data_IF_673615718369
#
_entry.id   IF_673615718369
#
_cell.length_a   1.000
_cell.length_b   1.000
_cell.length_c   1.000
_cell.angle_alpha   90.00
_cell.angle_beta   90.00
_cell.angle_gamma   90.00
#
_symmetry.space_group_name_H-M   'P 1'
#
loop_
_entity.id
_entity.type
_entity.pdbx_description
1 polymer ?
#
# COMPACT_ATOMS: atom_id res chain seq x y z
N UNK A 1 14.22 12.04 1.15
CA UNK A 1 14.70 12.54 0.22
C UNK A 1 14.61 13.64 -0.48
N UNK A 2 15.69 14.50 -0.53
CA UNK A 2 15.66 15.61 -1.48
C UNK A 2 15.62 15.57 -2.57
N UNK A 3 14.56 15.65 -3.54
CA UNK A 3 14.47 16.45 -4.83
C UNK A 3 14.34 18.44 -5.04
N UNK A 4 15.18 18.07 -6.17
CA UNK A 4 15.22 19.56 -6.37
C UNK A 4 14.06 19.69 -7.44
N UNK A 5 13.44 20.80 -7.94
CA UNK A 5 12.31 21.52 -9.27
C UNK A 5 12.95 20.77 -10.09
N UNK A 6 13.92 21.23 -10.53
CA UNK A 6 14.21 20.06 -11.67
C UNK A 6 14.11 18.61 -11.76
N UNK A 7 14.19 17.85 -10.70
CA UNK A 7 13.90 16.66 -10.98
C UNK A 7 12.29 17.01 -11.23
N UNK A 8 11.36 17.45 -10.35
CA UNK A 8 10.34 17.10 -10.19
C UNK A 8 9.70 17.47 -11.65
N UNK A 9 10.32 19.28 -12.25
CA UNK A 9 9.48 19.52 -13.29
C UNK A 9 9.78 18.35 -14.75
N UNK A 10 11.03 17.32 -14.57
CA UNK A 10 11.34 16.80 -15.67
C UNK A 10 10.26 15.49 -15.35
N UNK A 11 10.32 14.63 -14.01
CA UNK A 11 9.02 13.90 -14.53
C UNK A 11 7.94 14.18 -14.60
N UNK A 12 7.19 15.27 -14.66
CA UNK A 12 5.78 15.89 -14.50
C UNK A 12 5.88 15.97 -16.49
N UNK A 13 6.78 16.59 -17.01
CA UNK A 13 7.05 16.64 -18.47
C UNK A 13 7.37 15.69 -19.07
N UNK A 14 7.92 14.69 -18.46
CA UNK A 14 7.86 13.16 -19.20
C UNK A 14 6.25 12.14 -19.17
N UNK A 15 5.83 12.29 -18.07
CA UNK A 15 4.67 11.48 -17.57
C UNK A 15 3.68 12.76 -18.15
N UNK A 16 3.61 13.79 -18.55
CA UNK A 16 2.32 14.88 -19.24
C UNK A 16 2.20 14.09 -20.77
N UNK A 17 3.88 14.30 -21.29
CA UNK A 17 3.59 13.55 -22.95
C UNK A 17 3.55 12.03 -23.14
N UNK A 18 3.35 11.34 -22.06
CA UNK A 18 3.30 9.97 -22.10
C UNK A 18 1.91 9.82 -22.28
N UNK A 19 1.39 10.31 -21.04
CA UNK A 19 -0.59 10.47 -20.90
C UNK A 19 -1.24 11.27 -21.94
N UNK A 20 -0.69 12.60 -22.05
CA UNK A 20 -1.29 13.32 -23.28
C UNK A 20 -2.53 14.24 -22.21
N UNK A 21 -3.34 14.90 -22.95
CA UNK A 21 -4.42 15.60 -21.78
C UNK A 21 -5.88 14.72 -22.20
N UNK A 22 -5.68 13.38 -22.53
CA UNK A 22 -6.74 11.94 -22.30
C UNK A 22 -7.35 12.08 -21.32
N UNK A 23 -6.60 11.77 -19.90
CA UNK A 23 -7.78 11.42 -18.96
C UNK A 23 -7.88 13.14 -17.78
N UNK A 24 -9.40 13.27 -17.71
CA UNK A 24 -9.18 14.25 -17.10
C UNK A 24 -10.04 13.81 -15.73
N UNK A 25 -10.24 15.27 -14.87
CA UNK A 25 -10.67 15.42 -13.35
C UNK A 25 -9.76 13.79 -12.53
N UNK A 26 -8.31 14.30 -12.13
CA UNK A 26 -7.67 13.97 -11.74
C UNK A 26 -7.65 13.11 -9.67
N UNK A 27 -8.25 11.82 -9.23
CA UNK A 27 -8.56 11.96 -8.34
C UNK A 27 -6.68 12.12 -7.31
N UNK A 28 -7.74 13.33 -6.31
CA UNK A 28 -6.13 13.33 -5.35
C UNK A 28 -6.91 12.93 -3.64
N UNK A 29 -6.85 11.38 -3.54
CA UNK A 29 -7.67 10.34 -2.51
C UNK A 29 -5.86 10.68 -1.35
N UNK A 30 -4.83 10.30 -2.29
CA UNK A 30 -3.90 9.70 -1.75
C UNK A 30 -2.29 10.64 -0.32
N UNK A 31 -2.15 10.78 0.33
CA UNK A 31 -1.38 10.97 1.63
C UNK A 31 -0.47 11.96 0.40
N UNK A 32 -0.02 12.90 0.92
CA UNK A 32 0.84 13.90 0.55
C UNK A 32 2.00 13.95 1.34
N UNK A 33 2.52 12.72 2.46
CA UNK A 33 3.49 12.45 2.02
C UNK A 33 4.31 11.50 1.44
N UNK A 34 3.01 10.88 0.39
CA UNK A 34 3.98 9.87 -0.19
C UNK A 34 3.96 10.84 -1.30
N UNK A 35 4.93 10.34 -2.41
CA UNK A 35 5.73 11.54 -3.80
C UNK A 35 4.79 11.09 -4.70
N UNK A 36 4.45 10.02 -4.69
CA UNK A 36 2.76 9.62 -5.81
C UNK A 36 2.10 10.85 -5.91
N UNK A 37 1.98 11.66 -4.87
CA UNK A 37 0.81 12.78 -4.41
C UNK A 37 1.88 14.01 -5.67
N UNK A 38 2.93 14.20 -5.86
CA UNK A 38 3.48 15.28 -6.67
C UNK A 38 2.82 14.83 -8.34
N UNK A 39 2.15 13.63 -9.07
CA UNK A 39 2.04 13.14 -9.84
C UNK A 39 0.29 13.78 -9.92
N UNK A 40 -0.69 13.27 -9.16
CA UNK A 40 -2.28 13.58 -9.06
C UNK A 40 -2.31 15.42 -8.55
N UNK A 41 -1.11 15.87 -8.41
CA UNK A 41 -1.55 16.91 -7.99
C UNK A 41 -1.13 18.05 -9.04
N UNK A 42 0.27 18.09 -9.15
CA UNK A 42 1.57 19.38 -9.96
C UNK A 42 0.94 18.51 -11.35
N UNK A 43 1.08 17.27 -12.18
CA UNK A 43 0.27 16.75 -13.78
C UNK A 43 -0.61 17.85 -13.90
N UNK A 44 -2.06 17.31 -13.26
CA UNK A 44 -2.99 17.96 -13.59
C UNK A 44 -2.74 19.77 -13.70
N UNK A 45 -2.49 20.41 -12.83
CA UNK A 45 -2.59 21.84 -12.80
C UNK A 45 -1.68 22.33 -14.02
N UNK A 46 -0.36 21.30 -14.02
CA UNK A 46 0.13 22.16 -15.08
C UNK A 46 -0.20 21.67 -16.43
N UNK A 47 -1.13 20.87 -16.43
CA UNK A 47 -2.19 20.81 -17.55
C UNK A 47 -3.58 21.14 -18.06
N UNK A 48 -3.61 22.04 -16.92
CA UNK A 48 -5.03 22.88 -17.32
C UNK A 48 -5.97 21.91 -16.79
N UNK A 49 -5.61 20.76 -15.70
CA UNK A 49 -6.84 19.82 -15.85
C UNK A 49 -7.42 20.32 -14.29
N UNK A 50 -8.69 19.10 -13.74
CA UNK A 50 -8.64 19.43 -12.39
C UNK A 50 -8.36 18.23 -11.27
N UNK A 51 -8.05 18.62 -10.15
CA UNK A 51 -7.62 17.84 -9.18
C UNK A 51 -8.84 17.83 -8.30
N UNK A 52 -9.56 16.35 -8.29
CA UNK A 52 -10.77 16.08 -7.45
C UNK A 52 -9.86 15.92 -5.87
N UNK A 53 -9.92 16.16 -5.06
CA UNK A 53 -9.75 16.24 -3.86
C UNK A 53 -10.87 15.44 -3.08
N UNK A 54 -10.36 14.18 -2.42
CA UNK A 54 -10.91 13.70 -1.68
C UNK A 54 -10.64 13.88 0.23
N UNK A 55 -11.32 14.15 0.43
CA UNK A 55 -11.97 14.67 1.87
C UNK A 55 -12.52 13.74 3.08
N UNK A 56 -12.54 12.33 2.35
CA UNK A 56 -13.26 11.50 3.12
C UNK A 56 -12.22 10.38 3.90
N UNK A 57 -12.74 9.36 4.18
CA UNK A 57 -11.54 8.37 4.21
C UNK A 57 -11.42 7.43 3.87
N UNK A 58 -10.42 7.34 3.94
CA UNK A 58 -9.82 6.24 2.20
C UNK A 58 -10.52 4.90 2.42
N UNK A 59 -9.89 4.63 3.71
CA UNK A 59 -11.01 3.11 4.30
C UNK A 59 -12.73 3.16 3.92
N UNK A 60 -13.02 4.25 3.86
CA UNK A 60 -14.45 3.88 3.40
C UNK A 60 -14.41 3.63 1.91
N UNK A 61 -14.51 2.50 1.00
CA UNK A 61 -14.89 2.18 0.06
C UNK A 61 -15.79 2.80 -0.85
N UNK A 62 -16.92 2.81 0.24
CA UNK A 62 -18.52 2.97 -0.38
C UNK A 62 -18.49 4.67 -0.95
N UNK A 63 -18.15 5.51 0.27
CA UNK A 63 -17.78 6.89 -0.15
C UNK A 63 -16.58 7.35 -1.03
N UNK A 64 -15.57 6.70 -1.18
CA UNK A 64 -14.76 7.15 -2.12
C UNK A 64 -15.32 6.72 -3.70
N UNK A 65 -16.10 5.63 -3.60
CA UNK A 65 -16.39 5.33 -5.10
C UNK A 65 -17.48 6.44 -5.26
N UNK A 66 -18.54 6.95 -4.46
CA UNK A 66 -19.35 7.78 -4.79
C UNK A 66 -18.77 9.35 -5.20
N UNK A 67 -17.47 9.42 -4.38
CA UNK A 67 -16.62 10.33 -4.59
C UNK A 67 -15.78 10.34 -6.34
N UNK A 68 -15.56 9.13 -7.03
CA UNK A 68 -15.06 9.20 -8.14
C UNK A 68 -16.40 9.31 -8.99
N UNK A 69 -17.85 8.95 -8.98
CA UNK A 69 -18.77 9.11 -9.41
C UNK A 69 -19.22 10.91 -9.48
N UNK A 70 -19.03 11.06 -8.12
CA UNK A 70 -19.44 12.85 -8.05
C UNK A 70 -18.86 14.17 -8.89
N UNK A 71 -17.30 13.77 -8.66
CA UNK A 71 -16.28 14.04 -9.76
C UNK A 71 -15.88 13.78 -11.09
N UNK A 72 -16.94 12.39 -11.46
CA UNK A 72 -15.72 12.15 -12.68
C UNK A 72 -15.34 11.84 -12.95
N UNK A 73 -14.33 11.37 -11.54
CA UNK A 73 -13.01 10.71 -11.96
C UNK A 73 -12.45 9.90 -13.42
N UNK A 74 -11.54 10.44 -13.91
CA UNK A 74 -10.89 10.05 -15.45
C UNK A 74 -9.80 9.18 -14.78
N UNK A 75 -8.75 9.30 -14.06
CA UNK A 75 -7.54 8.93 -13.40
C UNK A 75 -7.05 8.88 -12.20
N UNK A 76 -6.45 7.70 -11.68
CA UNK A 76 -6.44 7.72 -10.31
C UNK A 76 -5.13 6.74 -10.31
N UNK A 77 -4.31 7.29 -9.40
CA UNK A 77 -3.05 6.72 -9.08
C UNK A 77 -2.93 6.35 -7.80
N UNK A 78 -2.31 4.80 -7.67
CA UNK A 78 -2.47 4.43 -6.48
C UNK A 78 -1.52 3.08 -6.53
N UNK A 79 -1.83 2.45 -5.02
CA UNK A 79 -1.12 0.93 -5.18
C UNK A 79 -1.96 -0.50 -5.72
N UNK A 80 -1.61 -0.97 -6.26
CA UNK A 80 -2.44 -2.46 -6.52
C UNK A 80 -3.32 -3.18 -5.41
N UNK A 81 -2.74 -3.25 -4.16
CA UNK A 81 -3.56 -3.39 -3.22
C UNK A 81 -4.77 -2.69 -2.79
N UNK A 82 -4.66 -1.46 -2.78
CA UNK A 82 -5.85 -0.19 -2.44
C UNK A 82 -6.65 -0.36 -3.62
N UNK A 83 -5.94 0.05 -4.64
CA UNK A 83 -7.32 -0.34 -5.97
C UNK A 83 -8.00 -1.28 -5.68
N UNK A 84 -7.42 -2.62 -5.44
CA UNK A 84 -8.29 -3.95 -5.34
C UNK A 84 -9.25 -3.99 -4.42
N UNK A 85 -9.25 -3.10 -3.01
CA UNK A 85 -9.78 -2.56 -2.07
C UNK A 85 -11.01 -1.78 -2.51
N UNK A 86 -10.92 -0.64 -2.75
CA UNK A 86 -11.67 0.62 -3.11
C UNK A 86 -12.86 0.47 -4.49
N UNK A 87 -12.09 -0.08 -5.86
CA UNK A 87 -12.33 -0.29 -6.70
C UNK A 87 -13.61 -1.07 -6.99
N UNK A 88 -13.51 -2.47 -6.52
CA UNK A 88 -14.77 -3.56 -7.03
C UNK A 88 -15.76 -2.70 -6.37
N UNK A 89 -16.97 -2.98 -6.82
CA UNK A 89 -18.43 -2.49 -6.81
C UNK A 89 -18.85 -0.95 -6.99
N UNK A 90 -17.46 -0.79 -8.05
CA UNK A 90 -17.99 0.64 -8.17
C UNK A 90 -18.61 0.49 -10.02
N UNK A 91 -19.77 1.13 -9.67
CA UNK A 91 -20.20 1.71 -11.10
C UNK A 91 -19.61 2.45 -12.06
N UNK A 92 -18.20 2.99 -11.28
CA UNK A 92 -17.81 4.56 -12.11
C UNK A 92 -16.72 3.48 -12.99
N UNK A 93 -16.73 3.92 -14.23
CA UNK A 93 -15.83 4.03 -15.38
C UNK A 93 -14.58 4.58 -15.24
N UNK A 94 -13.49 4.68 -14.51
CA UNK A 94 -12.40 5.09 -14.57
C UNK A 94 -11.44 4.89 -15.64
N UNK A 95 -10.66 5.94 -16.51
CA UNK A 95 -10.54 5.57 -17.97
C UNK A 95 -9.00 5.37 -17.85
N UNK A 96 -7.89 5.64 -16.98
CA UNK A 96 -6.80 5.32 -16.08
C UNK A 96 -6.57 4.61 -14.92
N UNK A 97 -6.33 3.75 -14.52
CA UNK A 97 -5.66 3.54 -13.44
C UNK A 97 -3.63 3.70 -13.55
N UNK A 98 -2.75 4.13 -12.61
CA UNK A 98 -1.73 4.39 -12.74
C UNK A 98 -1.22 3.23 -11.33
N UNK A 99 -1.07 2.38 -11.26
CA UNK A 99 -0.46 1.36 -10.37
C UNK A 99 1.13 1.67 -9.87
N UNK A 100 1.40 1.76 -8.72
CA UNK A 100 3.00 1.51 -8.51
C UNK A 100 2.92 1.45 -7.07
N UNK A 101 4.38 1.24 -6.57
CA UNK A 101 4.91 1.02 -5.06
C UNK A 101 5.04 -0.60 -4.74
N UNK A 102 4.02 -1.30 -5.36
CA UNK A 102 3.52 -2.67 -5.22
C UNK A 102 4.51 -3.50 -6.37
N UNK A 103 4.75 -4.71 -6.38
CA UNK A 103 4.35 -5.78 -7.43
C UNK A 103 2.66 -5.80 -8.34
N UNK A 104 2.63 -5.24 -9.74
CA UNK A 104 1.45 -5.94 -10.36
C UNK A 104 1.02 -7.07 -10.76
N UNK A 105 0.36 -7.84 -10.02
CA UNK A 105 -0.11 -9.04 -9.56
C UNK A 105 -1.02 -9.09 -11.38
N UNK A 106 -0.96 -10.38 -11.87
CA UNK A 106 -1.98 -10.90 -12.97
C UNK A 106 -3.57 -11.07 -12.05
N UNK A 107 -3.48 -11.45 -10.80
CA UNK A 107 -4.68 -11.13 -10.29
C UNK A 107 -5.09 -9.47 -9.66
N UNK A 108 -4.37 -8.86 -9.52
CA UNK A 108 -5.33 -7.53 -9.57
C UNK A 108 -5.28 -7.38 -10.61
N UNK A 109 -4.99 -7.28 -11.98
CA UNK A 109 -5.06 -6.98 -13.36
C UNK A 109 -6.33 -7.19 -13.27
N UNK A 110 -6.97 -8.94 -13.11
CA UNK A 110 -8.32 -9.03 -13.47
C UNK A 110 -9.25 -8.70 -12.45
N UNK A 111 -8.91 -8.46 -11.82
CA UNK A 111 -9.68 -7.88 -10.31
C UNK A 111 -9.96 -6.75 -11.05
N UNK A 112 -9.19 -5.26 -11.16
CA UNK A 112 -9.67 -4.28 -11.74
C UNK A 112 -9.97 -3.67 -13.06
N UNK A 113 -9.87 -4.70 -14.00
CA UNK A 113 -9.83 -4.43 -15.79
C UNK A 113 -11.22 -4.36 -15.83
N UNK A 114 -12.50 -4.96 -15.04
CA UNK A 114 -13.76 -4.35 -15.62
C UNK A 114 -14.58 -3.17 -15.25
N UNK A 115 -13.58 -2.61 -14.07
CA UNK A 115 -13.70 -1.11 -13.81
C UNK A 115 -12.68 0.25 -14.65
N UNK A 116 -11.90 -0.69 -15.38
CA UNK A 116 -11.38 0.92 -16.10
C UNK A 116 -10.58 0.31 -17.59
N UNK A 117 -10.62 1.46 -18.17
CA UNK A 117 -10.10 1.40 -19.48
C UNK A 117 -8.47 1.27 -19.82
N UNK A 118 -7.63 1.85 -18.45
CA UNK A 118 -6.47 1.45 -18.97
C UNK A 118 -5.81 1.06 -17.51
N UNK A 119 -4.64 0.13 -17.39
CA UNK A 119 -3.94 -0.16 -16.19
C UNK A 119 -2.36 0.44 -17.02
N UNK A 120 -2.16 0.77 -15.76
CA UNK A 120 -0.20 1.05 -15.89
C UNK A 120 0.31 0.76 -14.73
N UNK A 121 1.23 -0.53 -15.27
CA UNK A 121 2.68 0.08 -14.40
C UNK A 121 3.50 0.40 -14.17
N UNK A 122 3.97 1.36 -13.05
CA UNK A 122 5.11 2.95 -12.84
C UNK A 122 5.89 1.69 -11.96
N UNK A 123 6.88 2.14 -12.17
CA UNK A 123 8.11 2.13 -11.21
C UNK A 123 9.04 2.81 -10.98
N UNK A 124 9.43 3.00 -9.59
CA UNK A 124 9.90 4.16 -9.48
C UNK A 124 10.46 4.65 -8.12
N UNK A 125 11.47 4.51 -7.59
CA UNK A 125 12.27 5.25 -6.10
C UNK A 125 11.99 6.29 -5.63
N UNK A 126 11.70 6.87 -4.45
CA UNK A 126 11.95 8.02 -4.33
C UNK A 126 13.24 9.08 -4.97
N UNK A 127 13.91 8.26 -4.83
CA UNK A 127 15.61 8.91 -5.07
C UNK A 127 15.72 9.15 -6.25
N UNK A 128 14.85 8.89 -7.35
CA UNK A 128 14.78 9.03 -8.78
C UNK A 128 13.54 9.44 -9.13
N UNK A 129 13.06 10.48 -8.54
CA UNK A 129 11.94 10.93 -8.16
C UNK A 129 10.39 10.20 -9.02
N UNK A 130 9.80 9.84 -7.89
CA UNK A 130 8.38 9.22 -8.12
C UNK A 130 8.54 8.17 -9.14
N UNK A 131 8.41 8.67 -10.20
CA UNK A 131 8.34 7.34 -11.17
C UNK A 131 9.37 7.63 -12.40
N UNK A 132 10.20 6.42 -12.51
CA UNK A 132 11.10 6.35 -13.58
C UNK A 132 10.24 5.28 -14.98
N UNK A 133 9.99 4.24 -14.93
CA UNK A 133 9.51 3.46 -15.71
C UNK A 133 8.13 3.46 -15.84
N UNK A 134 7.24 2.87 -17.31
CA UNK A 134 6.01 2.82 -17.08
C UNK A 134 5.56 1.89 -17.84
N UNK A 135 4.92 0.58 -17.53
CA UNK A 135 4.08 -0.29 -18.36
C UNK A 135 2.80 -0.18 -18.85
N UNK A 136 2.18 -0.81 -19.78
CA UNK A 136 0.89 -0.60 -19.89
C UNK A 136 0.71 -2.00 -19.42
N UNK A 137 -0.01 -2.46 -18.80
CA UNK A 137 -0.57 -3.38 -18.15
C UNK A 137 -1.89 -3.69 -18.75
N UNK A 138 -2.39 -3.21 -18.97
CA UNK A 138 -4.54 -3.34 -19.48
C UNK A 138 -4.50 -2.45 -20.40
N UNK A 139 -4.96 -2.56 -22.09
CA UNK A 139 -5.57 -4.07 -22.21
C UNK A 139 -4.24 -4.97 -23.09
N UNK A 140 -3.14 -4.88 -22.75
CA UNK A 140 -2.05 -4.99 -23.44
C UNK A 140 -1.45 -5.68 -21.92
N UNK A 141 -0.99 -6.95 -21.88
CA UNK A 141 -0.13 -7.32 -20.91
C UNK A 141 1.39 -7.19 -21.55
N UNK A 142 2.04 -6.50 -20.79
CA UNK A 142 3.50 -6.02 -21.03
C UNK A 142 4.14 -7.34 -20.04
N UNK A 143 5.41 -7.79 -20.74
CA UNK A 143 6.18 -8.69 -19.93
C UNK A 143 7.14 -7.51 -19.07
N UNK A 144 7.31 -7.64 -17.30
CA UNK A 144 7.90 -6.65 -16.60
C UNK A 144 7.69 -5.12 -16.33
N UNK A 145 8.03 -4.29 -16.10
CA UNK A 145 7.89 -2.89 -15.65
C UNK A 145 8.26 -2.09 -16.50
N UNK A 146 8.17 -2.36 -17.76
CA UNK A 146 8.49 -1.43 -18.55
C UNK A 146 9.11 -0.53 -19.33
N UNK A 147 9.40 0.36 -19.58
CA UNK A 147 10.25 1.32 -20.32
C UNK A 147 10.56 2.25 -19.46
N UNK A 148 11.71 3.03 -19.51
CA UNK A 148 12.70 4.00 -18.95
C UNK A 148 11.52 5.67 -19.28
N UNK A 149 11.40 6.41 -18.68
CA UNK A 149 11.01 7.85 -19.08
C UNK A 149 12.17 8.64 -20.00
N UNK A 150 12.20 9.35 -20.78
CA UNK A 150 12.51 10.42 -21.78
C UNK A 150 13.87 11.05 -20.11
N UNK A 151 15.23 10.73 -20.85
CA UNK A 151 16.15 11.44 -20.38
C UNK A 151 16.59 10.15 -18.22
N UNK A 152 16.10 9.41 -18.42
CA UNK A 152 16.31 7.99 -17.53
C UNK A 152 17.12 6.96 -18.19
N UNK A 153 18.25 6.73 -17.54
CA UNK A 153 19.02 5.70 -17.80
C UNK A 153 18.86 4.51 -16.43
N UNK A 154 18.73 3.48 -16.92
CA UNK A 154 18.55 2.16 -16.37
C UNK A 154 19.50 1.53 -16.51
N UNK A 155 20.78 0.56 -15.76
CA UNK A 155 21.70 0.07 -15.62
C UNK A 155 21.45 -1.41 -15.24
N UNK A 156 21.72 -2.40 -15.40
CA UNK A 156 21.87 -3.69 -14.68
C UNK A 156 23.43 -3.79 -14.32
N UNK A 157 23.68 -4.12 -13.26
CA UNK A 157 25.20 -4.32 -13.43
C UNK A 157 25.57 -5.17 -12.09
N UNK A 158 26.66 -5.94 -12.37
CA UNK A 158 27.52 -6.97 -11.66
C UNK A 158 27.55 -5.67 -10.14
N UNK A 159 28.42 -6.81 -9.24
CA UNK A 159 28.96 -5.97 -7.92
C UNK A 159 30.15 -4.84 -8.51
N UNK A 160 30.93 -5.50 -9.75
CA UNK A 160 32.01 -4.91 -9.87
C UNK A 160 31.80 -3.70 -10.99
N UNK A 161 30.07 -3.74 -10.77
CA UNK A 161 30.03 -2.04 -11.70
C UNK A 161 30.16 -2.48 -13.70
N UNK A 162 30.13 -4.00 -14.16
CA UNK A 162 30.07 -3.97 -14.96
C UNK A 162 28.83 -4.21 -15.33
N UNK A 163 28.22 -3.89 -16.83
CA UNK A 163 26.40 -3.66 -17.31
C UNK A 163 26.74 -5.34 -17.32
N UNK A 164 25.52 -6.16 -16.88
CA UNK A 164 24.74 -7.20 -17.23
C UNK A 164 24.62 -8.38 -18.97
N UNK A 165 25.00 -8.96 -19.58
CA UNK A 165 24.75 -9.52 -20.68
C UNK A 165 22.69 -9.76 -20.74
N UNK A 166 22.28 -9.19 -21.80
CA UNK A 166 20.59 -9.70 -21.80
C UNK A 166 20.10 -10.50 -21.23
N UNK A 167 18.94 -10.64 -19.86
CA UNK A 167 18.78 -11.88 -19.26
C UNK A 167 19.16 -12.54 -18.54
N UNK A 168 20.79 -11.83 -18.18
CA UNK A 168 21.32 -12.78 -17.09
C UNK A 168 20.33 -11.18 -15.87
N UNK A 169 20.64 -11.70 -14.57
CA UNK A 169 20.08 -10.74 -13.20
C UNK A 169 21.58 -10.02 -12.98
N UNK A 170 20.72 -8.69 -12.70
CA UNK A 170 22.31 -8.23 -11.95
C UNK A 170 21.56 -6.81 -10.85
N UNK A 171 21.75 -6.01 -10.21
CA UNK A 171 21.59 -4.89 -9.17
C UNK A 171 20.80 -3.52 -10.39
N UNK A 172 19.87 -3.29 -9.75
CA UNK A 172 19.29 -2.12 -10.93
C UNK A 172 20.16 -0.72 -10.63
N UNK A 173 20.46 0.28 -11.42
CA UNK A 173 20.88 1.29 -11.16
C UNK A 173 20.37 2.13 -12.12
N UNK A 174 20.03 3.28 -11.70
CA UNK A 174 19.16 4.11 -12.45
C UNK A 174 19.96 5.56 -11.96
N UNK A 175 20.44 6.45 -13.74
CA UNK A 175 21.06 7.64 -13.84
C UNK A 175 19.85 8.50 -14.46
N UNK A 176 20.31 9.90 -14.47
CA UNK A 176 19.78 11.19 -15.63
C UNK A 176 19.23 12.01 -14.07
N UNK A 177 18.12 12.60 -15.02
CA UNK A 177 17.35 13.88 -14.66
C UNK A 177 16.75 13.61 -13.04
N UNK A 178 16.17 12.86 -13.08
CA UNK A 178 15.24 12.03 -11.98
C UNK A 178 16.15 11.61 -10.83
N UNK A 179 17.62 11.66 -10.72
CA UNK A 179 18.12 11.52 -9.76
C UNK A 179 18.42 12.35 -8.75
N UNK A 180 18.00 11.98 -7.37
CA UNK A 180 17.66 12.97 -5.97
C UNK A 180 19.26 13.45 -6.17
N UNK A 181 19.22 14.29 -6.04
CA UNK A 181 20.26 15.37 -4.80
C UNK A 181 21.21 14.54 -3.83
N UNK A 182 20.27 13.67 -2.73
CA UNK A 182 20.43 12.78 -2.26
C UNK A 182 19.17 12.96 -0.99
N UNK A 183 19.90 12.20 0.50
CA UNK A 183 19.32 11.97 1.52
C UNK A 183 20.18 13.77 2.56
N UNK A 184 18.90 13.94 3.34
CA UNK A 184 19.34 15.13 3.99
C UNK A 184 19.74 15.07 5.15
N UNK A 185 21.17 15.83 5.49
CA UNK A 185 22.09 15.64 6.70
C UNK A 185 22.54 14.06 6.72
N UNK A 186 22.98 13.05 5.37
CA UNK A 186 23.16 11.72 5.85
C UNK A 186 23.90 11.98 4.49
N UNK A 187 25.76 12.40 4.95
CA UNK A 187 26.73 12.12 3.65
C UNK A 187 27.13 10.60 4.02
N UNK A 188 27.41 10.20 4.44
CA UNK A 188 28.13 8.65 4.36
C UNK A 188 26.53 8.03 3.30
N UNK A 189 25.45 7.91 3.61
CA UNK A 189 24.28 7.36 3.09
C UNK A 189 24.58 7.52 1.43
N UNK A 190 24.89 9.28 1.47
CA UNK A 190 24.90 9.71 0.20
C UNK A 190 25.90 9.50 -0.88
N UNK A 191 27.28 8.87 -0.45
CA UNK A 191 28.38 8.31 -0.78
C UNK A 191 28.19 7.21 -1.41
N UNK A 192 27.63 6.08 -0.16
CA UNK A 192 26.83 4.73 -0.71
C UNK A 192 25.89 4.53 -1.89
N UNK A 193 25.00 5.25 -2.07
CA UNK A 193 24.01 5.54 -2.87
C UNK A 193 23.44 5.83 -3.99
N UNK A 194 24.68 7.06 -4.38
CA UNK A 194 24.25 7.94 -5.08
C UNK A 194 26.57 8.02 -5.93
N UNK A 195 26.42 7.15 -6.23
CA UNK A 195 27.70 6.88 -6.89
C UNK A 195 27.73 7.87 -8.18
N UNK A 196 29.67 7.84 -8.66
CA UNK A 196 29.75 8.32 -9.56
C UNK A 196 29.02 7.86 -10.87
N UNK A 197 28.87 8.32 -11.66
CA UNK A 197 28.54 7.49 -13.24
C UNK A 197 29.68 7.22 -14.25
N UNK A 198 30.11 6.20 -14.41
CA UNK A 198 31.40 6.07 -15.38
C UNK A 198 30.73 5.76 -16.51
N UNK A 199 29.63 5.40 -16.60
CA UNK A 199 28.60 5.31 -18.18
C UNK A 199 28.80 6.65 -18.91
N UNK A 200 28.92 8.18 -18.36
CA UNK A 200 28.31 9.46 -18.87
C UNK A 200 29.20 10.43 -18.87
N UNK A 201 29.59 11.15 -19.54
CA UNK A 201 30.48 12.26 -18.84
C UNK A 201 29.75 13.33 -19.08
N UNK A 202 28.38 13.28 -19.27
CA UNK A 202 27.38 14.74 -19.37
C UNK A 202 27.28 14.66 -17.76
N UNK A 203 27.61 15.73 -17.27
CA UNK A 203 27.41 16.75 -15.79
C UNK A 203 26.33 16.24 -15.03
N UNK A 204 24.62 16.26 -16.16
CA UNK A 204 23.28 16.20 -15.63
C UNK A 204 22.91 14.86 -15.29
N UNK A 205 24.20 13.74 -15.96
CA UNK A 205 23.65 12.38 -15.59
C UNK A 205 25.12 11.44 -15.17
N UNK A 206 25.45 12.72 -14.46
CA UNK A 206 26.94 12.36 -13.54
C UNK A 206 27.05 11.70 -12.38
N UNK A 207 25.64 10.76 -11.85
CA UNK A 207 25.80 9.98 -11.22
C UNK A 207 24.49 8.92 -11.52
N UNK A 208 25.37 7.62 -10.38
CA UNK A 208 24.27 6.70 -9.97
C UNK A 208 23.29 6.20 -9.54
N UNK A 209 22.10 6.18 -8.88
CA UNK A 209 21.61 6.18 -7.43
C UNK A 209 21.33 4.55 -7.91
N UNK A 210 22.04 3.66 -6.68
CA UNK A 210 21.67 2.20 -6.25
C UNK A 210 20.96 1.73 -5.94
N UNK A 211 19.50 1.05 -6.52
CA UNK A 211 18.31 1.22 -5.64
C UNK A 211 18.20 -0.14 -4.95
N UNK A 212 19.20 -1.05 -5.09
CA UNK A 212 19.17 -2.45 -3.78
C UNK A 212 18.23 -3.53 -4.50
N UNK A 213 17.13 -3.06 -5.73
CA UNK A 213 16.78 -4.14 -6.84
C UNK A 213 17.35 -4.50 -7.69
N UNK A 214 17.32 -5.91 -7.53
CA UNK A 214 17.59 -7.28 -8.80
C UNK A 214 16.78 -6.83 -9.88
N UNK A 215 17.20 -7.06 -10.49
CA UNK A 215 16.45 -6.84 -12.36
C UNK A 215 17.67 -7.72 -13.27
N UNK A 216 16.68 -7.87 -14.59
CA UNK A 216 17.48 -7.88 -16.04
C UNK A 216 16.40 -7.53 -16.99
N UNK A 217 17.51 -7.40 -18.10
CA UNK A 217 16.60 -6.61 -19.40
C UNK A 217 16.09 -7.95 -20.21
N UNK A 218 14.92 -8.26 -21.37
CA UNK A 218 14.55 -8.87 -21.76
C UNK A 218 15.01 -8.25 -23.26
N UNK A 219 14.95 -9.65 -24.31
CA UNK A 219 15.63 -9.17 -25.35
C UNK A 219 14.72 -7.53 -26.58
N UNK A 220 13.74 -7.56 -25.88
CA UNK A 220 13.01 -6.53 -26.23
C UNK A 220 13.23 -5.42 -25.57
N UNK A 221 14.22 -4.81 -24.68
CA UNK A 221 14.53 -3.92 -23.66
C UNK A 221 13.44 -3.70 -22.96
N UNK A 222 12.72 -4.36 -22.60
CA UNK A 222 11.38 -4.37 -21.17
C UNK A 222 12.46 -5.11 -19.86
N UNK A 223 11.88 -4.24 -19.28
CA UNK A 223 13.16 -4.92 -17.82
C UNK A 223 12.16 -5.75 -17.22
N UNK A 224 12.58 -6.80 -16.12
CA UNK A 224 11.93 -7.11 -15.54
C UNK A 224 11.94 -7.47 -13.70
N UNK A 225 11.41 -7.08 -13.16
CA UNK A 225 12.16 -7.18 -11.82
C UNK A 225 11.79 -8.73 -10.76
N UNK A 226 13.05 -8.64 -10.24
CA UNK A 226 13.20 -9.54 -9.81
C UNK A 226 13.22 -9.56 -7.99
N UNK A 227 13.22 -8.75 -7.61
CA UNK A 227 13.34 -8.31 -6.15
C UNK A 227 14.45 -7.77 -5.75
N UNK A 228 14.71 -7.80 -3.73
CA UNK A 228 15.38 -7.20 -3.73
C UNK A 228 16.40 -7.86 -3.67
N UNK A 229 18.16 -7.26 -3.17
CA UNK A 229 19.27 -7.30 -2.66
C UNK A 229 19.48 -7.25 -1.16
N UNK A 230 19.18 -6.13 -0.44
CA UNK A 230 18.60 -5.89 0.94
C UNK A 230 17.64 -6.18 1.59
N UNK A 231 17.66 -5.80 2.78
CA UNK A 231 16.55 -5.94 4.06
C UNK A 231 15.34 -5.29 3.92
N UNK A 232 15.38 -4.18 2.51
CA UNK A 232 14.35 -3.51 2.88
C UNK A 232 13.18 -4.22 1.94
N UNK A 233 11.71 -3.78 2.45
CA UNK A 233 10.48 -4.31 2.06
C UNK A 233 9.34 -3.26 1.80
N UNK A 234 8.55 -3.73 0.54
CA UNK A 234 7.51 -3.02 0.44
C UNK A 234 6.15 -3.96 1.14
N UNK A 235 5.71 -3.42 2.56
CA UNK A 235 4.56 -3.49 3.18
C UNK A 235 2.84 -2.58 2.18
N UNK A 236 2.29 -2.89 1.99
CA UNK A 236 1.11 -2.12 1.48
C UNK A 236 1.76 -1.16 0.83
N UNK A 237 2.58 -0.86 -0.37
CA UNK A 237 2.94 -0.34 -1.09
C UNK A 237 3.65 1.03 -0.29
N UNK A 238 4.06 0.90 1.05
CA UNK A 238 5.41 1.36 1.67
C UNK A 238 6.51 1.10 1.99
N UNK A 239 7.47 1.67 1.77
CA UNK A 239 9.02 1.33 1.84
C UNK A 239 9.06 1.73 3.36
N UNK A 240 9.58 -0.02 3.73
CA UNK A 240 9.76 0.05 4.98
C UNK A 240 11.46 -0.52 5.22
N UNK A 241 12.00 -0.06 6.12
CA UNK A 241 13.02 -0.42 6.63
C UNK A 241 12.91 -1.37 7.52
N UNK A 242 12.84 -2.52 7.94
CA UNK A 242 12.86 -3.56 8.63
C UNK A 242 13.63 -3.15 10.26
N UNK A 243 14.83 -2.76 9.81
CA UNK A 243 15.80 -2.17 10.95
C UNK A 243 15.39 -1.05 11.44
N UNK A 244 14.38 -0.34 11.07
CA UNK A 244 14.28 1.25 11.89
C UNK A 244 13.07 0.30 12.75
N UNK A 245 12.00 -0.25 12.15
CA UNK A 245 11.08 -0.98 13.30
C UNK A 245 11.39 -1.72 14.14
N UNK A 246 12.47 -2.74 13.86
CA UNK A 246 13.68 -3.28 14.96
C UNK A 246 13.91 -2.13 15.92
N UNK A 247 14.57 -1.48 15.51
CA UNK A 247 15.54 -0.29 16.44
C UNK A 247 14.26 0.41 17.27
N UNK A 248 13.31 0.88 16.68
CA UNK A 248 12.05 1.37 17.73
C UNK A 248 11.07 0.57 18.78
N UNK A 249 11.49 -0.76 18.44
CA UNK A 249 10.74 -2.12 19.35
C UNK A 249 11.91 -2.42 20.19
N UNK A 250 13.25 -2.07 20.28
CA UNK A 250 14.20 -2.01 21.28
C UNK A 250 14.41 -0.90 22.13
N UNK A 251 13.97 -0.11 21.67
CA UNK A 251 13.78 1.54 22.75
C UNK A 251 12.61 1.28 23.91
N UNK A 252 11.80 0.34 23.71
CA UNK A 252 10.62 0.33 24.44
C UNK A 252 11.16 -0.80 26.29
N UNK A 253 10.51 -0.08 26.92
CA UNK A 253 11.10 -0.99 27.98
C UNK A 253 11.03 -2.09 28.27
N UNK A 254 11.66 -3.70 28.64
CA UNK A 254 11.77 -4.42 29.16
C UNK A 254 12.15 -5.66 27.51
N UNK A 255 12.70 -4.56 26.59
CA UNK A 255 13.07 -4.99 25.32
C UNK A 255 14.57 -5.05 25.50
N UNK A 256 15.36 -6.17 24.86
CA UNK A 256 16.78 -6.57 24.85
C UNK A 256 17.16 -6.30 23.56
N UNK A 257 16.54 -6.99 22.54
CA UNK A 257 16.71 -7.41 21.00
C UNK A 257 15.44 -7.64 20.32
N UNK A 258 15.74 -7.51 19.13
CA UNK A 258 14.73 -7.73 18.29
C UNK A 258 15.02 -7.86 16.67
N UNK A 259 14.61 -7.95 15.87
CA UNK A 259 14.26 -8.81 14.51
C UNK A 259 12.86 -8.26 14.38
N UNK A 260 12.63 -7.63 13.06
CA UNK A 260 11.33 -7.84 11.99
C UNK A 260 11.47 -8.19 10.60
N UNK A 261 10.50 -9.07 10.39
CA UNK A 261 11.07 -9.68 9.03
C UNK A 261 8.89 -9.38 8.37
N UNK A 262 9.78 -9.62 6.93
CA UNK A 262 8.27 -9.59 6.23
C UNK A 262 8.09 -11.12 6.32
N UNK A 263 6.87 -11.32 6.28
CA UNK A 263 6.23 -12.86 6.24
C UNK A 263 5.07 -12.62 4.56
N UNK A 264 4.51 -14.08 4.05
CA UNK A 264 3.39 -14.04 3.47
C UNK A 264 2.16 -13.80 4.27
N UNK A 265 1.24 -13.31 3.43
CA UNK A 265 0.13 -13.13 4.08
C UNK A 265 -0.88 -12.97 3.41
N UNK A 266 -1.83 -13.52 3.11
CA UNK A 266 -3.21 -13.37 1.82
C UNK A 266 -3.05 -12.15 0.97
N UNK A 267 -2.78 -10.84 1.58
CA UNK A 267 -3.19 -9.84 0.80
C UNK A 267 -1.47 -9.07 0.08
N UNK A 268 -0.09 -10.03 0.51
CA UNK A 268 0.29 -9.62 0.12
C UNK A 268 2.10 -10.01 1.19
N UNK A 269 2.61 -9.07 1.59
CA UNK A 269 3.37 -9.30 3.16
C UNK A 269 2.80 -8.42 4.13
N UNK A 270 2.78 -8.90 5.37
CA UNK A 270 2.80 -8.79 6.61
C UNK A 270 4.19 -8.72 7.51
N UNK A 271 4.43 -7.82 8.58
CA UNK A 271 5.23 -7.70 9.35
C UNK A 271 5.24 -8.49 10.36
N UNK A 272 6.58 -9.67 10.90
CA UNK A 272 6.49 -10.44 11.92
C UNK A 272 8.04 -9.63 12.88
N UNK A 273 7.72 -9.86 14.34
CA UNK A 273 8.74 -9.32 15.16
C UNK A 273 9.44 -10.22 15.68
N UNK A 274 10.12 -10.57 16.31
CA UNK A 274 10.60 -11.70 16.97
C UNK A 274 11.80 -10.97 18.10
N UNK A 275 11.22 -11.20 19.21
CA UNK A 275 12.21 -10.41 20.37
C UNK A 275 12.41 -11.09 21.41
N UNK A 276 13.63 -10.37 21.80
CA UNK A 276 14.43 -10.90 23.28
C UNK A 276 14.03 -10.15 24.45
N UNK A 277 12.88 -10.51 25.47
CA UNK A 277 12.29 -9.00 26.12
C UNK A 277 12.62 -10.35 27.65
N UNK A 278 12.00 -9.59 28.77
CA UNK A 278 11.75 -9.71 29.83
C UNK A 278 10.50 -10.74 29.92
N UNK A 279 10.83 -11.72 30.75
CA UNK A 279 8.97 -12.58 30.25
C UNK A 279 7.72 -12.05 31.11
N UNK A 280 8.07 -10.98 31.32
CA UNK A 280 6.25 -10.08 31.80
C UNK A 280 5.97 -9.10 30.84
N UNK A 281 6.66 -8.62 29.62
CA UNK A 281 6.64 -8.07 28.91
C UNK A 281 5.48 -8.15 27.95
N UNK A 282 4.59 -7.11 27.98
CA UNK A 282 2.86 -7.32 28.30
C UNK A 282 3.01 -6.55 26.52
N UNK A 283 3.03 -7.82 25.26
CA UNK A 283 2.67 -7.60 23.81
C UNK A 283 1.65 -6.62 23.79
N UNK A 284 0.48 -6.45 24.23
CA UNK A 284 -0.39 -5.04 23.81
C UNK A 284 -0.08 -4.29 24.35
N UNK A 285 1.12 -3.58 25.31
CA UNK A 285 1.19 -2.27 25.81
C UNK A 285 2.14 -2.22 24.50
N UNK A 286 3.17 -3.15 23.92
CA UNK A 286 4.07 -2.96 23.56
C UNK A 286 3.79 -2.10 21.93
N UNK A 287 2.79 -2.94 21.55
CA UNK A 287 1.67 -2.26 20.21
C UNK A 287 1.44 -1.13 20.55
N UNK A 288 0.44 -0.73 21.50
CA UNK A 288 -0.08 0.60 22.00
C UNK A 288 1.12 2.10 21.80
N UNK A 289 2.41 1.65 22.52
CA UNK A 289 3.67 2.19 22.81
C UNK A 289 4.38 2.32 21.12
N UNK A 290 4.07 1.24 20.36
CA UNK A 290 5.01 1.27 18.68
C UNK A 290 3.60 2.32 17.91
N UNK A 291 2.70 2.27 17.88
CA UNK A 291 1.54 2.46 17.17
C UNK A 291 1.62 4.43 17.76
N UNK A 292 2.11 5.08 18.90
CA UNK A 292 2.40 6.15 18.60
C UNK A 292 3.37 6.83 18.31
N UNK A 293 4.70 5.93 17.90
CA UNK A 293 5.97 6.22 17.74
C UNK A 293 5.89 5.73 16.03
N UNK A 294 5.46 5.10 15.59
CA UNK A 294 5.88 4.71 14.02
C UNK A 294 4.15 4.87 13.01
N UNK A 295 4.44 4.70 11.97
CA UNK A 295 3.00 4.61 11.36
C UNK A 295 2.87 3.69 11.55
N UNK A 296 1.36 3.33 11.02
CA UNK A 296 0.37 2.19 11.30
C UNK A 296 1.21 0.83 10.38
N UNK A 297 1.40 1.52 9.16
CA UNK A 297 2.05 0.31 8.42
C UNK A 297 3.32 0.00 9.09
N UNK A 298 4.01 0.09 9.26
CA UNK A 298 5.32 0.18 10.11
C UNK A 298 5.24 -1.06 11.53
N UNK A 299 4.20 -0.67 12.04
CA UNK A 299 3.43 -1.79 13.12
C UNK A 299 3.72 -2.90 13.09
N UNK A 300 4.05 -4.13 13.24
CA UNK A 300 4.35 -5.56 12.96
C UNK A 300 2.46 -5.96 13.65
N UNK A 301 2.32 -6.99 12.83
CA UNK A 301 1.33 -7.50 13.38
C UNK A 301 1.34 -8.59 14.29
N UNK A 302 2.29 -9.47 14.14
CA UNK A 302 2.70 -10.79 14.89
C UNK A 302 3.95 -10.40 15.71
N UNK A 303 3.73 -10.66 16.89
CA UNK A 303 5.10 -10.55 17.85
C UNK A 303 5.44 -12.43 18.46
N UNK A 304 6.53 -12.55 18.38
CA UNK A 304 7.11 -13.75 19.02
C UNK A 304 8.04 -13.48 19.70
N UNK A 305 7.70 -13.79 21.51
CA UNK A 305 9.32 -14.38 22.46
C UNK A 305 9.82 -14.82 22.44
N UNK A 306 11.15 -15.54 22.01
CA UNK A 306 12.57 -15.79 21.56
C UNK A 306 13.63 -16.33 22.69
N UNK A 307 13.89 -17.19 22.62
CA UNK A 307 15.52 -17.01 23.88
C UNK A 307 16.82 -16.13 23.39
N UNK A 308 16.68 -16.16 22.52
CA UNK A 308 17.77 -15.88 21.42
C UNK A 308 17.33 -15.34 20.16
N UNK A 309 18.10 -14.41 18.96
CA UNK A 309 17.94 -14.31 17.71
C UNK A 309 18.71 -15.50 16.81
N UNK A 310 18.45 -16.50 16.05
CA UNK A 310 19.50 -17.85 15.25
C UNK A 310 20.09 -17.06 14.90
N UNK A 311 21.06 -16.87 14.74
CA UNK A 311 22.12 -16.76 13.98
C UNK A 311 23.15 -17.90 12.77
N UNK A 312 23.20 -17.69 11.46
CA UNK A 312 23.93 -18.57 10.75
C UNK A 312 25.39 -18.48 11.14
N UNK A 313 26.50 -19.64 10.50
CA UNK A 313 27.41 -19.80 11.36
C UNK A 313 28.90 -18.81 10.83
N UNK A 314 27.84 -17.93 10.01
CA UNK A 314 28.63 -16.41 9.65
C UNK A 314 28.41 -15.40 10.32
N UNK A 315 27.54 -15.33 11.63
CA UNK A 315 26.73 -14.38 12.23
C UNK A 315 26.04 -13.77 11.77
N UNK A 316 24.87 -13.64 10.62
CA UNK A 316 24.23 -13.39 9.81
C UNK A 316 22.83 -14.03 10.28
N UNK A 317 22.22 -12.67 10.84
CA UNK A 317 20.44 -13.83 11.20
C UNK A 317 19.77 -15.02 9.90
N UNK A 318 20.02 -15.93 10.79
CA UNK A 318 19.05 -17.34 9.88
C UNK A 318 17.64 -17.45 9.86
N UNK A 319 17.27 -16.41 8.94
CA UNK A 319 15.36 -16.45 9.19
C UNK A 319 14.77 -17.83 8.92
N UNK A 320 15.70 -18.75 8.56
CA UNK A 320 14.99 -20.58 8.67
C UNK A 320 14.96 -20.92 9.88
N UNK A 321 15.72 -20.23 10.51
CA UNK A 321 15.21 -20.92 12.18
C UNK A 321 14.66 -20.07 13.14
N UNK A 322 14.26 -19.01 12.58
CA UNK A 322 12.86 -18.32 13.29
C UNK A 322 11.61 -19.68 13.03
N UNK A 323 11.10 -19.48 14.45
CA UNK A 323 9.84 -19.76 15.02
C UNK A 323 8.70 -19.76 13.85
N UNK A 324 7.89 -19.96 13.06
CA UNK A 324 7.14 -19.77 12.37
C UNK A 324 6.02 -18.79 13.05
N UNK A 325 5.55 -17.84 12.65
CA UNK A 325 4.51 -16.77 13.53
C UNK A 325 3.59 -17.40 13.43
N UNK A 326 2.89 -17.40 14.74
CA UNK A 326 1.61 -18.05 15.11
C UNK A 326 0.69 -17.05 15.08
N UNK A 327 -0.27 -17.47 14.62
CA UNK A 327 -1.49 -16.37 14.56
C UNK A 327 -1.82 -16.72 16.25
N UNK A 328 -1.45 -15.50 17.33
CA UNK A 328 -2.25 -15.23 18.74
C UNK A 328 -3.42 -15.37 18.73
N UNK A 329 -4.48 -16.07 18.37
CA UNK A 329 -6.02 -16.25 19.07
C UNK A 329 -5.73 -15.77 20.49
N UNK A 330 -5.57 -14.10 20.53
CA UNK A 330 -5.49 -13.82 22.09
C UNK A 330 -6.64 -14.24 23.24
N UNK A 331 -7.82 -15.11 22.05
CA UNK A 331 -8.36 -15.93 23.40
C UNK A 331 -8.65 -17.10 23.44
N UNK A 332 -9.48 -17.80 24.35
CA UNK A 332 -9.77 -19.20 24.35
C UNK A 332 -11.46 -18.88 23.24
N UNK A 333 -10.69 -19.80 22.08
CA UNK A 333 -11.93 -19.84 21.04
C UNK A 333 -13.55 -19.69 21.66
N UNK A 334 -14.13 -18.58 21.19
CA UNK A 334 -15.67 -18.15 21.61
C UNK A 334 -16.56 -18.12 20.79
N UNK A 335 -17.20 -19.27 20.59
CA UNK A 335 -18.42 -19.41 19.89
C UNK A 335 -19.62 -18.21 19.07
N UNK A 336 -19.60 -18.26 17.76
CA UNK A 336 -20.94 -17.16 17.86
C UNK A 336 -22.21 -17.20 18.61
N UNK A 337 -22.60 -16.40 19.12
CA UNK A 337 -24.01 -16.48 19.89
C UNK A 337 -25.26 -16.56 19.22
N UNK A 338 -25.44 -15.94 18.36
CA UNK A 338 -26.45 -15.29 17.24
C UNK A 338 -26.10 -15.44 15.95
N UNK A 339 -27.31 -15.73 14.91
CA UNK A 339 -27.36 -15.20 13.63
C UNK A 339 -26.16 -14.29 13.26
N UNK A 340 -25.57 -13.01 13.45
CA UNK A 340 -25.59 -12.23 12.66
C UNK A 340 -24.12 -11.94 13.09
N UNK A 341 -23.43 -12.65 14.21
CA UNK A 341 -22.22 -13.15 14.56
C UNK A 341 -21.93 -14.34 13.78
N UNK A 342 -22.36 -15.45 14.03
CA UNK A 342 -22.57 -16.29 12.92
C UNK A 342 -21.83 -15.82 11.29
N UNK A 343 -22.63 -14.88 10.55
CA UNK A 343 -22.40 -14.39 9.62
C UNK A 343 -21.19 -13.78 9.54
N UNK A 344 -20.84 -12.81 10.58
CA UNK A 344 -19.57 -11.96 10.90
C UNK A 344 -18.31 -13.09 11.06
N UNK A 345 -18.39 -13.56 11.74
CA UNK A 345 -17.24 -14.59 11.72
C UNK A 345 -17.02 -15.61 10.65
N UNK A 346 -17.74 -15.86 9.74
CA UNK A 346 -17.73 -16.42 8.10
C UNK A 346 -16.94 -15.40 7.39
N UNK A 347 -17.74 -14.45 7.29
CA UNK A 347 -17.03 -12.98 6.72
C UNK A 347 -15.08 -12.52 6.84
N UNK A 348 -15.26 -12.53 8.66
CA UNK A 348 -13.61 -12.80 8.87
C UNK A 348 -12.89 -13.87 8.38
N UNK A 349 -13.40 -15.28 8.02
CA UNK A 349 -13.14 -16.35 7.82
C UNK A 349 -12.57 -16.43 6.66
N UNK A 350 -13.16 -16.03 5.56
CA UNK A 350 -13.41 -15.81 4.26
C UNK A 350 -11.90 -14.19 4.13
N UNK A 351 -12.32 -13.39 4.32
CA UNK A 351 -11.31 -12.05 4.49
C UNK A 351 -10.07 -12.31 4.73
N UNK A 352 -9.87 -12.98 6.17
CA UNK A 352 -8.43 -12.91 6.77
C UNK A 352 -7.88 -14.49 6.02
N UNK A 353 -8.11 -15.40 5.28
CA UNK A 353 -8.12 -16.33 4.83
C UNK A 353 -8.05 -17.54 5.99
N UNK A 354 -8.90 -17.60 7.04
CA UNK A 354 -8.84 -17.96 8.51
C UNK A 354 -10.13 -19.54 8.50
N UNK A 355 -9.29 -20.48 8.69
CA UNK A 355 -10.00 -21.65 9.01
C UNK A 355 -11.26 -21.86 10.29
N UNK A 356 -11.21 -20.76 10.88
CA UNK A 356 -11.96 -20.28 12.46
C UNK A 356 -11.70 -19.77 12.96
N UNK A 357 -12.73 -18.76 13.20
CA UNK A 357 -12.70 -17.15 13.74
C UNK A 357 -13.69 -17.13 15.02
N UNK A 358 -13.09 -16.43 16.34
CA UNK A 358 -14.56 -16.75 17.44
C UNK A 358 -14.50 -15.11 17.49
N UNK A 359 -15.83 -14.72 18.58
CA UNK A 359 -16.15 -13.61 18.67
C UNK A 359 -15.64 -12.84 19.62
N UNK A 360 -14.65 -13.26 20.09
CA UNK A 360 -13.91 -12.71 21.47
C UNK A 360 -12.33 -12.63 20.40
N UNK A 361 -12.15 -12.99 19.28
CA UNK A 361 -10.23 -12.74 18.56
C UNK A 361 -10.64 -11.37 17.96
N UNK A 362 -9.87 -10.35 18.57
CA UNK A 362 -8.92 -9.60 18.26
C UNK A 362 -8.91 -9.44 16.45
N UNK A 363 -9.40 -8.42 15.55
CA UNK A 363 -9.35 -8.86 14.48
C UNK A 363 -7.49 -8.46 13.28
N UNK A 364 -7.11 -7.32 14.43
CA UNK A 364 -5.96 -7.56 14.30
C UNK A 364 -4.54 -8.22 14.46
N UNK A 365 -5.02 -8.52 15.40
CA UNK A 365 -3.82 -10.12 16.28
C UNK A 365 -4.58 -11.50 15.71
N UNK A 366 -5.04 -11.00 15.23
CA UNK A 366 -5.62 -12.71 14.09
C UNK A 366 -5.21 -11.87 12.87
N UNK A 367 -4.17 -10.94 12.54
CA UNK A 367 -3.63 -10.95 10.66
C UNK A 367 -4.81 -9.92 10.08
N UNK A 368 -5.80 -9.63 10.61
CA UNK A 368 -6.32 -8.19 9.93
C UNK A 368 -5.55 -6.91 9.56
N UNK A 369 -5.88 -6.24 8.83
CA UNK A 369 -5.56 -5.08 8.93
C UNK A 369 -6.24 -3.71 8.01
N UNK A 370 -5.90 -2.71 7.91
CA UNK A 370 -6.41 -1.43 7.08
C UNK A 370 -7.06 -1.96 5.54
N UNK A 371 -6.49 -2.95 4.61
CA UNK A 371 -6.72 -3.35 3.46
C UNK A 371 -7.88 -4.62 3.92
N UNK A 372 -7.63 -4.90 4.76
CA UNK A 372 -8.79 -6.52 4.93
C UNK A 372 -9.62 -5.70 5.65
N UNK A 373 -9.55 -4.46 6.43
CA UNK A 373 -10.67 -3.89 7.20
C UNK A 373 -11.56 -3.58 5.70
N UNK A 374 -11.18 -2.46 5.25
CA UNK A 374 -11.97 -2.39 3.85
C UNK A 374 -12.53 -3.28 3.16
N UNK A 375 -11.89 -4.29 2.99
CA UNK A 375 -12.48 -5.73 2.36
C UNK A 375 -14.05 -6.24 3.24
N UNK A 376 -13.38 -6.34 4.53
CA UNK A 376 -14.36 -6.79 5.45
C UNK A 376 -15.52 -5.91 5.46
N UNK A 377 -15.22 -4.64 5.56
CA UNK A 377 -16.46 -3.66 5.38
C UNK A 377 -17.04 -3.32 3.67
N UNK A 378 -16.99 -4.00 2.62
CA UNK A 378 -17.40 -3.95 2.04
C UNK A 378 -17.96 -5.57 1.61
N UNK A 379 -17.58 -6.79 2.09
CA UNK A 379 -18.26 -7.84 2.22
C UNK A 379 -19.25 -8.01 3.26
N UNK A 380 -19.43 -7.23 4.40
CA UNK A 380 -20.27 -6.74 5.28
C UNK A 380 -21.68 -5.42 4.79
N UNK A 381 -20.95 -4.74 4.42
CA UNK A 381 -22.40 -4.19 3.17
C UNK A 381 -23.42 -4.86 2.28
N UNK A 382 -22.46 -5.98 1.72
CA UNK A 382 -23.38 -6.86 0.31
C UNK A 382 -23.55 -7.54 0.94
N UNK A 383 -23.31 -8.80 1.90
CA UNK A 383 -23.60 -10.06 2.17
C UNK A 383 -24.45 -9.35 3.26
N UNK A 384 -24.73 -8.12 4.37
CA UNK A 384 -25.50 -8.03 5.43
C UNK A 384 -26.22 -7.27 5.43
N UNK A 385 -26.42 -5.76 4.20
CA UNK A 385 -26.73 -4.77 4.27
C UNK A 385 -26.15 -3.79 5.50
N UNK A 386 -24.98 -3.63 6.46
CA UNK A 386 -24.12 -3.47 7.18
C UNK A 386 -23.87 -2.86 6.75
N UNK A 387 -23.79 -1.51 7.21
CA UNK A 387 -22.72 -0.19 7.44
C UNK A 387 -21.87 -0.18 8.63
N UNK A 388 -21.17 -0.43 8.74
CA UNK A 388 -20.11 -0.79 9.73
C UNK A 388 -19.02 0.62 9.73
N UNK A 389 -18.94 1.85 10.47
CA UNK A 389 -18.26 2.92 9.85
C UNK A 389 -16.23 1.97 10.76
N UNK A 390 -15.64 2.24 9.78
CA UNK A 390 -14.04 1.63 10.33
C UNK A 390 -13.70 2.28 11.18
N UNK A 391 -13.94 3.24 11.46
CA UNK A 391 -13.61 4.13 13.06
C UNK A 391 -14.21 2.77 14.32
N UNK A 392 -15.56 2.10 14.23
CA UNK A 392 -16.04 1.21 15.06
C UNK A 392 -15.13 0.21 15.23
N UNK A 393 -14.50 -0.34 13.57
CA UNK A 393 -13.39 -1.49 13.69
C UNK A 393 -12.31 -1.30 14.54
N UNK A 394 -11.50 -0.33 14.51
CA UNK A 394 -10.63 0.17 15.11
C UNK A 394 -11.16 0.62 17.22
N UNK A 395 -12.20 0.57 17.38
CA UNK A 395 -13.15 0.86 18.55
C UNK A 395 -13.13 0.09 18.99
N UNK A 396 -13.73 -1.18 18.56
CA UNK A 396 -14.30 -2.68 18.91
C UNK A 396 -13.81 -3.59 18.12
N UNK A 397 -12.39 -3.85 18.31
CA UNK A 397 -11.45 -5.18 17.35
C UNK A 397 -12.17 -6.31 17.97
N UNK A 398 -13.47 -6.55 17.87
CA UNK A 398 -13.94 -8.16 18.40
C UNK A 398 -15.14 -8.04 17.84
N UNK A 399 -15.66 -9.15 17.31
CA UNK A 399 -17.07 -9.04 16.70
C UNK A 399 -18.27 -8.88 17.83
N UNK A 400 -17.89 -9.47 19.08
CA UNK A 400 -18.57 -9.22 19.83
C UNK A 400 -19.30 -7.78 20.23
N UNK A 401 -18.36 -7.38 20.62
CA UNK A 401 -18.12 -5.75 20.75
C UNK A 401 -18.57 -4.59 19.81
N UNK A 402 -18.39 -5.15 18.26
CA UNK A 402 -18.97 -4.19 17.22
C UNK A 402 -20.49 -4.92 17.59
N UNK A 403 -20.99 -5.99 17.61
CA UNK A 403 -22.36 -6.29 17.26
C UNK A 403 -22.96 -5.82 18.63
N UNK A 404 -22.33 -6.02 20.02
CA UNK A 404 -23.00 -5.11 20.98
C UNK A 404 -23.31 -3.18 21.01
N UNK A 405 -22.10 -3.05 20.11
CA UNK A 405 -22.54 -1.71 19.75
C UNK A 405 -22.78 -0.92 18.57
N UNK A 406 -23.42 -2.40 17.96
CA UNK A 406 -24.19 -1.58 16.55
C UNK A 406 -25.31 -1.17 16.68
N UNK A 407 -26.25 -0.75 17.82
CA UNK A 407 -27.24 0.61 17.73
C UNK A 407 -26.49 1.60 17.96
N UNK A 408 -25.62 1.92 18.63
CA UNK A 408 -24.99 3.05 18.78
C UNK A 408 -24.06 3.67 17.40
N UNK A 409 -23.44 2.81 16.45
CA UNK A 409 -22.79 3.06 15.60
C UNK A 409 -23.80 3.66 14.10
N UNK A 410 -24.57 2.82 14.74
CA UNK A 410 -25.67 3.11 13.37
C UNK A 410 -26.32 4.26 13.18
N UNK A 411 -25.86 5.68 14.38
CA UNK A 411 -26.43 6.68 14.39
C UNK A 411 -26.27 7.71 13.14
N UNK A 412 -25.20 7.73 13.21
CA UNK A 412 -25.17 8.89 12.20
C UNK A 412 -25.15 8.72 10.55
N UNK A 413 -26.56 8.16 10.14
CA UNK A 413 -26.82 7.89 8.74
C UNK A 413 -28.60 8.15 8.78
N UNK A 414 -28.45 9.68 8.36
CA UNK A 414 -29.60 10.19 8.59
C UNK A 414 -30.87 8.87 7.75
N UNK A 415 -31.74 7.93 7.99
CA UNK A 415 -33.12 7.06 7.38
C UNK A 415 -33.50 8.15 6.71
N UNK A 416 -33.72 8.73 5.41
CA UNK A 416 -34.82 8.89 4.73
C UNK A 416 -35.80 8.70 4.82
N UNK A 417 -36.96 8.89 5.77
CA UNK A 417 -38.22 8.14 6.11
C UNK A 417 -39.06 8.74 4.54
N UNK A 418 -39.19 8.05 3.77
CA UNK A 418 -40.38 8.28 2.58
C UNK A 418 -41.32 7.83 3.25
N UNK A 419 -42.01 9.39 3.75
CA UNK A 419 -43.73 9.48 4.32
C UNK A 419 -44.11 9.83 3.16
N UNK A 420 -44.63 9.03 2.01
CA UNK A 420 -45.86 8.91 1.34
C UNK A 420 -46.86 9.31 1.97
N UNK A 421 -47.74 10.34 1.84
CA UNK A 421 -48.42 11.09 2.68
C UNK A 421 -49.76 11.00 1.40
N UNK A 422 -50.32 10.38 0.84
CA UNK A 422 -51.53 10.31 0.62
C UNK A 422 -52.60 11.66 0.57
N UNK A 423 -52.68 12.50 -0.60
CA UNK A 423 -54.03 14.26 -0.63
C UNK A 423 -54.86 13.33 -0.73
N UNK A 424 -55.92 13.36 0.17
CA UNK A 424 -57.13 13.04 -0.37
C UNK A 424 -57.73 14.66 -0.66
N UNK A 425 -58.61 14.44 -1.34
CA UNK A 425 -59.53 15.36 -2.31
C UNK A 425 -60.19 15.88 -0.67
N UNK A 426 -60.22 16.97 -0.80
CA UNK A 426 -61.33 18.31 -0.63
C UNK A 426 -61.73 19.24 -1.22
N UNK A 427 -62.82 19.43 -2.40
CA UNK A 427 -63.30 20.51 -2.76
C UNK A 427 -63.55 21.77 -1.80
N UNK A 428 -63.43 22.72 -1.99
CA UNK A 428 -64.47 23.84 -1.56
C UNK A 428 -64.33 25.20 -2.30
N UNK A 429 -65.11 25.26 -3.18
CA UNK A 429 -65.21 27.14 -3.48
C UNK A 429 -65.00 27.99 -2.56
N UNK A 430 -64.34 29.06 -3.17
CA UNK A 430 -64.64 30.47 -3.23
C UNK A 430 -64.36 31.82 -3.66
N UNK A 431 -64.44 32.35 -5.07
CA UNK A 431 -64.48 33.28 -5.70
C UNK A 431 -63.28 33.68 -6.35
#
# INVERSE_FOLDING_TARGET
>A
VMLTQHNVLYYLHALTRQLGDKYRNIDFSSNYCFDLSVTTTLCPLLAGQTVCVYEGDILDAAAFRAHLNAANVGFVKTTPSLAMALLPGSDAQVDALMLGGEALTEQAIAALSDHVNAIFDEYGPTEATVGTMLAQAYPRLHQGIGKAYPNVNLHVLSESLQPMPIGAPGELYISGLGVARGYLNRPELNTERFIDNPFSHDPAHSKLYKTGDLARFLDNGDLVYLGRNDEQVKIRGYRVELGEIAAAIVDQQGVQNAVVIDVPAPQGKALAAYLVAEPDLEITELKLALSAALPEYMVPSHFTLIEHIPLTGNGKLDRKALPTPELQADNLYVAPRNALETQLCEIWQQVLGLEQVGIEDNFFSIGGDSISAIRLMNACNKALDLNIPISALFEHTHIAAIVDNLETLSVDIEIKADSGSQQEQTNSMRI
#
